data_IF_717396496203
#
_entry.id   IF_717396496203
#
_cell.length_a   1.000
_cell.length_b   1.000
_cell.length_c   1.000
_cell.angle_alpha   90.00
_cell.angle_beta   90.00
_cell.angle_gamma   90.00
#
_symmetry.space_group_name_H-M   'P 1'
#
loop_
_entity.id
_entity.type
_entity.pdbx_description
1 polymer ?
#
# COMPACT_ATOMS: atom_id res chain seq x y z
N UNK A 1 -7.44 0.55 20.95
CA UNK A 1 -7.82 -1.04 20.22
C UNK A 1 -6.78 -1.23 19.01
N UNK A 2 -6.22 -2.43 18.40
CA UNK A 2 -5.77 -2.92 17.52
C UNK A 2 -6.84 -3.41 15.94
N UNK A 3 -6.46 -3.47 14.81
CA UNK A 3 -7.16 -3.54 13.96
C UNK A 3 -7.88 -5.11 14.42
N UNK A 4 -9.21 -5.42 13.89
CA UNK A 4 -9.37 -6.76 13.92
C UNK A 4 -9.28 -7.74 12.84
N UNK A 5 -9.28 -6.90 11.87
CA UNK A 5 -9.03 -7.51 9.72
C UNK A 5 -7.49 -7.03 9.69
N UNK A 6 -6.71 -7.89 8.48
CA UNK A 6 -5.72 -7.62 7.98
C UNK A 6 -5.90 -6.63 6.94
N UNK A 7 -7.08 -6.09 6.63
CA UNK A 7 -7.38 -5.10 5.69
C UNK A 7 -9.01 -4.64 5.93
N UNK A 8 -9.12 -3.81 5.38
CA UNK A 8 -10.73 -2.91 5.53
C UNK A 8 -10.95 -2.43 3.87
N UNK A 9 -11.80 -2.45 3.06
CA UNK A 9 -12.50 -1.85 1.95
C UNK A 9 -12.64 -0.71 2.43
N UNK A 10 -12.30 0.48 2.85
CA UNK A 10 -12.36 1.93 3.56
C UNK A 10 -13.22 2.50 2.90
N UNK A 11 -13.24 2.72 1.54
CA UNK A 11 -13.93 3.54 0.23
C UNK A 11 -13.91 2.80 -1.17
N UNK A 12 -14.92 2.90 -1.75
CA UNK A 12 -14.95 2.39 -3.09
C UNK A 12 -13.38 2.21 -3.85
N UNK A 13 -12.49 0.39 -3.66
CA UNK A 13 -12.18 0.85 -4.65
C UNK A 13 -10.26 0.72 -3.66
N UNK A 14 -10.35 1.73 -2.57
CA UNK A 14 -9.69 2.12 -1.59
C UNK A 14 -9.72 0.75 -0.66
N UNK A 15 -8.45 0.30 -0.15
CA UNK A 15 -8.29 -0.60 0.68
C UNK A 15 -7.01 -0.21 1.75
N UNK A 16 -7.38 -0.14 3.31
CA UNK A 16 -5.90 -0.42 4.00
C UNK A 16 -6.05 -1.36 4.92
N UNK A 17 -4.28 -1.79 4.80
CA UNK A 17 -4.20 -3.06 5.01
C UNK A 17 -3.09 -3.39 5.70
N UNK A 18 -2.63 -4.18 6.66
CA UNK A 18 -1.26 -4.41 6.97
C UNK A 18 -0.71 -4.91 6.25
N UNK A 19 0.83 -5.24 6.93
CA UNK A 19 1.99 -5.99 6.27
C UNK A 19 1.81 -7.12 5.41
N UNK A 20 0.96 -8.23 6.36
CA UNK A 20 1.04 -9.72 5.49
C UNK A 20 -0.05 -9.05 4.02
N UNK A 21 -0.94 -8.53 3.76
CA UNK A 21 -1.52 -8.34 2.84
C UNK A 21 -0.84 -7.62 1.88
N UNK A 22 -0.23 -6.60 2.13
CA UNK A 22 0.62 -5.79 1.08
C UNK A 22 1.86 -6.54 0.69
N UNK A 23 2.31 -8.36 1.63
CA UNK A 23 3.50 -9.16 1.11
C UNK A 23 2.57 -10.10 0.38
N UNK A 24 1.41 -10.76 -0.33
CA UNK A 24 0.72 -11.87 -0.85
C UNK A 24 0.24 -11.02 -2.41
N UNK A 25 1.01 -11.22 -3.41
CA UNK A 25 0.85 -10.78 -4.62
C UNK A 25 -0.59 -11.98 -5.13
N UNK A 26 -0.49 -12.85 -4.20
CA UNK A 26 -1.87 -13.44 -4.89
C UNK A 26 -3.07 -13.13 -4.54
N UNK A 27 -2.76 -12.55 -3.02
CA UNK A 27 -4.17 -11.83 -2.01
C UNK A 27 -4.60 -10.87 -3.12
N UNK A 28 -3.81 -9.73 -3.38
CA UNK A 28 -3.81 -8.62 -3.80
C UNK A 28 -4.49 -8.69 -4.92
N UNK A 29 -4.12 -9.74 -6.23
CA UNK A 29 -4.34 -10.12 -7.39
C UNK A 29 -6.21 -10.60 -6.98
N UNK A 30 -6.43 -11.53 -5.88
CA UNK A 30 -7.92 -11.99 -6.01
C UNK A 30 -8.52 -11.17 -4.93
N UNK A 31 -8.04 -9.63 -4.76
CA UNK A 31 -8.81 -8.73 -4.30
C UNK A 31 -9.02 -7.48 -5.71
N UNK A 32 -8.43 -7.80 -6.89
CA UNK A 32 -8.37 -6.99 -7.79
C UNK A 32 -7.57 -5.68 -7.84
N UNK A 33 -6.74 -5.69 -7.04
CA UNK A 33 -6.23 -4.48 -6.71
C UNK A 33 -5.07 -4.15 -7.35
N UNK A 34 -4.96 -3.22 -8.24
CA UNK A 34 -3.90 -3.14 -9.53
C UNK A 34 -3.29 -1.94 -9.16
N UNK A 35 -2.80 -1.19 -7.94
CA UNK A 35 -2.28 -0.23 -7.05
C UNK A 35 -1.72 -0.46 -5.63
N UNK A 36 -0.45 0.31 -5.67
CA UNK A 36 -0.32 -0.34 -4.24
C UNK A 36 0.52 0.84 -3.67
N UNK A 37 0.30 1.38 -2.59
CA UNK A 37 0.91 2.17 -2.00
C UNK A 37 1.12 2.33 -0.96
N UNK A 38 3.09 2.03 -0.42
CA UNK A 38 3.74 1.54 1.01
C UNK A 38 4.16 2.66 2.02
N UNK A 39 2.69 3.44 2.18
CA UNK A 39 3.52 4.58 3.72
C UNK A 39 4.22 4.11 4.49
N UNK A 40 4.71 3.27 4.98
CA UNK A 40 5.80 2.61 5.64
C UNK A 40 6.78 1.64 5.19
N UNK A 41 7.22 2.28 4.19
CA UNK A 41 8.42 1.68 3.48
C UNK A 41 9.97 2.06 4.31
N UNK A 42 10.79 0.89 4.66
CA UNK A 42 11.57 0.86 4.88
C UNK A 42 11.84 -0.53 5.49
N UNK A 43 13.13 -0.50 6.38
CA UNK A 43 13.71 -1.98 6.97
C UNK A 43 13.88 -1.31 8.81
N UNK A 44 13.43 -2.69 9.28
CA UNK A 44 13.20 -2.38 10.66
C UNK A 44 11.79 -3.17 11.06
N UNK A 45 11.51 -2.44 12.46
CA UNK A 45 10.02 -3.46 13.00
C UNK A 45 9.02 -2.88 12.72
N UNK A 46 9.07 -1.10 12.47
CA UNK A 46 8.05 -0.35 12.24
C UNK A 46 7.63 0.20 10.53
N UNK A 47 8.64 -0.80 9.97
CA UNK A 47 8.77 -0.85 8.30
C UNK A 47 7.82 -1.92 7.77
N UNK A 48 7.53 -1.92 6.38
CA UNK A 48 7.10 -2.83 5.38
C UNK A 48 8.28 -2.99 4.42
N UNK A 49 8.93 -3.59 4.41
CA UNK A 49 9.84 -4.02 3.47
C UNK A 49 9.76 -4.38 2.60
N UNK A 50 9.33 -4.26 1.51
CA UNK A 50 8.65 -4.44 0.35
C UNK A 50 8.53 -3.04 -0.87
N UNK A 51 8.69 -3.21 -2.22
CA UNK A 51 9.15 -2.14 -2.75
C UNK A 51 8.67 -2.80 -3.93
N UNK A 52 8.52 -1.84 -5.69
CA UNK A 52 8.44 -1.93 -6.70
C UNK A 52 9.04 -3.62 -7.40
N UNK A 53 9.95 -4.02 -7.12
CA UNK A 53 10.25 -5.01 -7.72
C UNK A 53 9.34 -6.40 -7.44
N UNK A 54 8.94 -6.47 -5.69
CA UNK A 54 7.83 -7.63 -5.83
C UNK A 54 6.73 -7.48 -6.82
N UNK A 55 6.15 -6.62 -6.95
CA UNK A 55 5.19 -6.28 -8.23
C UNK A 55 5.08 -6.12 -9.55
N UNK A 56 6.55 -6.54 -10.13
CA UNK A 56 6.88 -6.32 -11.66
C UNK A 56 5.80 -7.24 -12.73
N UNK A 57 6.04 -8.54 -11.88
CA UNK A 57 5.44 -9.78 -12.79
C UNK A 57 3.79 -9.82 -12.50
N UNK A 58 3.37 -9.20 -11.48
CA UNK A 58 1.67 -8.98 -11.48
C UNK A 58 1.28 -7.74 -11.63
N UNK A 59 1.82 -6.80 -12.78
CA UNK A 59 1.16 -5.98 -12.91
C UNK A 59 0.86 -4.92 -12.42
N UNK A 60 1.33 -5.09 -11.24
CA UNK A 60 0.38 -4.13 -9.92
C UNK A 60 1.61 -3.26 -9.97
N UNK A 61 1.21 -1.42 -10.36
CA UNK A 61 1.74 0.03 -9.92
C UNK A 61 1.91 -0.01 -8.77
N UNK A 62 3.00 0.42 -8.60
CA UNK A 62 3.79 0.62 -7.17
C UNK A 62 4.29 1.88 -6.36
N UNK A 63 3.58 2.67 -5.66
CA UNK A 63 4.44 3.33 -5.20
C UNK A 63 4.67 3.61 -3.82
N UNK A 64 6.06 3.68 -3.68
CA UNK A 64 6.63 3.62 -1.95
C UNK A 64 7.97 4.50 -1.74
N UNK A 65 8.52 5.48 -0.56
CA UNK A 65 9.31 6.03 -0.63
C UNK A 65 9.52 5.58 1.03
N UNK A 66 11.07 6.17 1.81
CA UNK A 66 11.13 5.79 2.98
C UNK A 66 9.80 6.51 4.06
N UNK A 67 8.92 5.83 5.04
CA UNK A 67 8.21 6.74 5.36
C UNK A 67 8.22 6.50 6.88
N UNK A 68 8.45 7.31 7.70
CA UNK A 68 8.06 6.86 9.14
C UNK A 68 6.92 7.62 9.71
N UNK A 69 6.38 6.77 10.76
CA UNK A 69 5.03 7.10 11.59
C UNK A 69 5.47 8.31 12.17
N UNK A 70 5.53 9.65 11.63
CA UNK A 70 5.99 10.96 12.84
C UNK A 70 4.85 11.77 12.71
N UNK A 71 4.58 12.99 13.24
CA UNK A 71 4.13 13.79 13.07
C UNK A 71 4.02 14.87 12.21
N UNK A 72 5.01 14.97 11.88
CA UNK A 72 6.02 16.18 11.03
C UNK A 72 6.46 15.24 9.66
N UNK A 73 6.03 13.73 9.14
CA UNK A 73 6.41 13.17 8.36
C UNK A 73 5.15 13.46 7.07
N UNK A 74 5.34 14.14 5.72
CA UNK A 74 4.46 14.57 4.86
C UNK A 74 4.19 13.58 4.03
N UNK A 75 3.10 13.43 3.94
CA UNK A 75 2.37 11.62 3.43
C UNK A 75 1.44 12.48 2.22
N UNK A 76 1.59 13.92 1.99
CA UNK A 76 1.15 14.82 0.54
C UNK A 76 1.66 13.82 -0.63
N UNK A 77 2.86 13.73 -1.26
CA UNK A 77 2.92 12.68 -2.18
C UNK A 77 2.40 11.42 -2.80
N UNK A 78 1.95 11.04 -1.67
CA UNK A 78 1.02 9.97 -1.55
C UNK A 78 -0.74 9.71 -2.56
N UNK A 79 -0.78 11.30 -2.22
CA UNK A 79 -2.63 11.42 -2.18
C UNK A 79 -2.68 11.60 -4.21
N UNK A 80 -1.71 12.54 -4.94
CA UNK A 80 -1.66 12.31 -5.85
C UNK A 80 -1.42 10.88 -6.64
N UNK A 81 -0.90 9.85 -6.48
CA UNK A 81 -1.05 8.64 -6.56
C UNK A 81 -2.16 8.21 -6.19
N UNK A 82 -2.85 7.74 -4.91
CA UNK A 82 -4.18 6.87 -5.14
C UNK A 82 -5.07 8.07 -6.09
N UNK A 83 -5.06 9.42 -6.07
CA UNK A 83 -6.21 9.85 -7.01
C UNK A 83 -5.72 9.45 -8.70
N UNK A 84 -4.60 9.53 -9.24
CA UNK A 84 -4.15 8.70 -10.61
C UNK A 84 -4.69 7.36 -10.61
N UNK A 85 -4.30 6.52 -9.74
CA UNK A 85 -5.31 5.33 -9.26
C UNK A 85 -6.27 5.33 -9.17
N UNK A 86 -7.42 6.21 -9.02
CA UNK A 86 -8.98 5.69 -9.01
C UNK A 86 -9.62 6.65 -10.55
N UNK A 87 -8.32 7.29 -11.41
CA UNK A 87 -8.59 7.74 -12.36
C UNK A 87 -8.53 6.44 -13.76
N UNK A 88 -8.36 5.75 -13.38
CA UNK A 88 -7.31 4.42 -14.58
C UNK A 88 -8.45 3.11 -14.47
N UNK A 89 -9.52 3.27 -13.55
CA UNK A 89 -10.37 2.29 -13.42
C UNK A 89 -11.66 2.21 -13.91
#
# INVERSE_FOLDING_TARGET
MLPNNAYDEVYPGIYVGEESIGKSRVGLRDLGITYVVNTAMGKGHFYVNINHVMFQKVGIKFYGFEAMDMLNFQLTPFADFIEHALKEV
#
